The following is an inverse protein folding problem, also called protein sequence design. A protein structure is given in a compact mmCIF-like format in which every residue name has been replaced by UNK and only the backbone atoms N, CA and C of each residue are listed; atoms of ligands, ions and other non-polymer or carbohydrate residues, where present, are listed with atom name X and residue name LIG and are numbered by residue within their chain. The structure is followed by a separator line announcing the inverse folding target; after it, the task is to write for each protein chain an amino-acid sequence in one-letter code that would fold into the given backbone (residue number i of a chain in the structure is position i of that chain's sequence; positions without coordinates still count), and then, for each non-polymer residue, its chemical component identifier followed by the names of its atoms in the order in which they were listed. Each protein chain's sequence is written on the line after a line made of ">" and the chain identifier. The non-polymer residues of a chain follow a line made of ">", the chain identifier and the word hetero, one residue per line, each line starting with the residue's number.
data_IF_234263164593
#
_entry.id   IF_234263164593
#
_cell.length_a   1.000
_cell.length_b   1.000
_cell.length_c   1.000
_cell.angle_alpha   90.00
_cell.angle_beta   90.00
_cell.angle_gamma   90.00
#
_symmetry.space_group_name_H-M   'P 1'
#
loop_
_entity.id
_entity.type
_entity.pdbx_description
1 polymer ?
#
# COMPACT_ATOMS: atom_id res chain seq x y z
N UNK A 1 -17.42 8.56 23.73
CA UNK A 1 -16.99 7.75 22.24
C UNK A 1 -15.58 8.06 21.91
N UNK A 2 -15.19 7.02 22.14
CA UNK A 2 -13.75 7.26 21.18
C UNK A 2 -13.83 6.72 20.01
N UNK A 3 -13.15 8.31 19.32
CA UNK A 3 -12.91 8.73 17.99
C UNK A 3 -12.40 7.49 17.14
N UNK A 4 -12.89 6.20 16.62
CA UNK A 4 -12.11 5.45 16.00
C UNK A 4 -10.66 5.62 15.57
N UNK A 5 -9.58 5.69 15.98
CA UNK A 5 -8.62 5.77 14.83
C UNK A 5 -8.39 5.38 13.65
N UNK A 6 -8.28 5.85 12.10
CA UNK A 6 -8.31 5.31 11.05
C UNK A 6 -6.51 4.09 11.00
N UNK A 7 -7.02 3.05 10.48
CA UNK A 7 -6.11 1.76 10.43
C UNK A 7 -5.14 2.59 9.36
N UNK A 8 -3.77 1.97 10.21
CA UNK A 8 -2.91 2.30 9.40
C UNK A 8 -2.21 2.17 8.37
N UNK A 9 -2.89 0.98 7.80
CA UNK A 9 -2.59 1.24 6.06
C UNK A 9 -4.23 1.01 5.46
N UNK A 10 -4.96 2.18 5.89
CA UNK A 10 -6.52 2.92 5.70
C UNK A 10 -6.28 3.69 3.92
N UNK A 11 -6.64 2.86 2.72
CA UNK A 11 -6.24 3.27 1.43
C UNK A 11 -5.21 3.06 0.93
N UNK A 12 -4.51 1.77 1.54
CA UNK A 12 -3.03 1.50 0.95
C UNK A 12 -3.40 0.05 -0.04
N UNK A 13 -3.43 -0.41 -1.10
CA UNK A 13 -3.61 -1.11 -1.73
C UNK A 13 -2.23 -2.13 -1.86
N UNK A 14 -1.92 -3.85 -1.44
CA UNK A 14 -1.10 -4.34 -1.52
C UNK A 14 -0.89 -4.90 -2.62
N UNK A 15 0.01 -5.40 -3.35
CA UNK A 15 0.53 -6.67 -3.99
C UNK A 15 1.57 -7.53 -3.38
N UNK A 16 1.60 -8.15 -3.59
CA UNK A 16 3.05 -9.26 -3.12
C UNK A 16 3.85 -10.29 -4.74
N UNK A 17 4.84 -9.87 -4.90
CA UNK A 17 5.30 -10.19 -6.07
C UNK A 17 6.82 -10.87 -5.23
N UNK A 18 6.60 -12.34 -5.38
CA UNK A 18 6.98 -13.74 -5.25
C UNK A 18 6.53 -14.89 -5.80
N UNK A 19 7.12 -15.96 -5.59
CA UNK A 19 6.79 -17.15 -6.63
C UNK A 19 6.17 -18.00 -5.36
N UNK A 20 7.00 -17.82 -4.90
CA UNK A 20 6.54 -18.81 -3.27
C UNK A 20 6.78 -18.04 -2.04
N UNK A 21 5.55 -17.76 -1.12
CA UNK A 21 5.47 -17.16 0.03
C UNK A 21 5.01 -17.71 0.96
N UNK A 22 5.43 -18.49 2.24
CA UNK A 22 4.84 -19.62 2.83
C UNK A 22 3.78 -18.55 3.57
N UNK A 23 4.37 -17.48 4.52
CA UNK A 23 3.65 -16.47 5.51
C UNK A 23 2.16 -15.96 4.88
N UNK A 24 1.91 -16.21 3.33
CA UNK A 24 0.65 -14.85 2.97
C UNK A 24 -0.38 -14.92 3.77
N UNK A 25 -0.79 -15.89 4.37
CA UNK A 25 -1.94 -15.58 5.29
C UNK A 25 -1.65 -15.00 6.44
N UNK A 26 -0.52 -14.94 7.13
CA UNK A 26 0.03 -14.08 7.84
C UNK A 26 0.21 -12.48 7.97
N UNK A 27 0.41 -12.27 6.57
CA UNK A 27 0.64 -10.88 5.93
C UNK A 27 -0.59 -10.29 5.45
N UNK A 28 -1.77 -11.04 4.90
CA UNK A 28 -2.46 -10.87 4.54
C UNK A 28 -3.78 -10.41 5.72
N UNK A 29 -3.85 -11.23 6.75
CA UNK A 29 -4.28 -10.89 7.98
C UNK A 29 -3.69 -9.71 8.73
N UNK A 30 -2.41 -9.33 8.45
CA UNK A 30 -1.98 -8.26 9.26
C UNK A 30 -2.10 -7.13 8.31
N UNK A 31 -2.20 -6.87 6.81
CA UNK A 31 -2.40 -6.14 6.14
C UNK A 31 -3.75 -5.66 6.31
N UNK A 32 -5.45 -6.53 6.22
CA UNK A 32 -6.61 -6.13 6.25
C UNK A 32 -6.82 -5.78 8.06
N UNK A 33 -6.22 -6.52 9.14
CA UNK A 33 -6.48 -6.19 10.37
C UNK A 33 -5.97 -4.44 10.15
N UNK A 34 -5.08 -4.00 9.77
CA UNK A 34 -4.24 -2.13 9.95
C UNK A 34 -4.99 -1.68 8.42
N UNK A 35 -6.64 -1.95 8.11
CA UNK A 35 -7.29 -1.42 7.09
C UNK A 35 -6.98 -1.20 5.28
N UNK A 36 -5.60 -2.47 5.13
CA UNK A 36 -5.12 -2.31 3.84
C UNK A 36 -6.00 -3.43 3.19
N UNK A 37 -6.30 -3.39 1.67
CA UNK A 37 -6.59 -4.38 0.63
C UNK A 37 -5.35 -4.69 0.21
N UNK A 38 -5.42 -6.33 0.37
CA UNK A 38 -4.67 -7.20 -0.35
C UNK A 38 -5.02 -7.51 -2.13
N UNK A 39 -4.13 -7.08 -3.04
CA UNK A 39 -4.95 -7.25 -4.36
C UNK A 39 -4.51 -9.04 -4.77
N UNK A 40 -5.55 -9.10 -5.49
CA UNK A 40 -5.68 -10.75 -6.25
C UNK A 40 -4.69 -11.25 -7.44
N UNK A 41 -4.69 -9.51 -7.83
CA UNK A 41 -3.90 -9.26 -9.07
C UNK A 41 -3.05 -8.22 -9.04
N UNK A 42 -1.39 -7.92 -9.85
CA UNK A 42 -0.87 -7.10 -9.82
C UNK A 42 -1.61 -6.22 -10.30
N UNK A 43 -1.05 -5.04 -9.61
CA UNK A 43 -1.91 -3.44 -9.87
C UNK A 43 -1.44 -2.97 -10.88
N UNK A 44 -3.24 -2.81 -12.11
CA UNK A 44 -3.23 -2.05 -13.31
C UNK A 44 -3.06 -0.22 -12.94
N UNK A 45 -2.03 0.36 -13.52
CA UNK A 45 -1.81 1.55 -12.98
C UNK A 45 -3.58 2.71 -13.47
N UNK A 46 -3.92 2.32 -14.97
CA UNK A 46 -5.05 2.67 -15.20
C UNK A 46 -6.23 3.12 -14.12
N UNK A 47 -6.31 1.67 -13.23
CA UNK A 47 -7.77 1.68 -12.21
C UNK A 47 -7.77 3.13 -11.43
N UNK A 48 -6.35 3.26 -11.11
CA UNK A 48 -6.08 4.81 -10.05
C UNK A 48 -5.73 5.79 -10.18
N UNK A 49 -6.04 6.73 -9.24
CA UNK A 49 -5.91 7.93 -9.67
C UNK A 49 -4.44 8.57 -9.57
N UNK A 50 -3.73 9.19 -10.75
CA UNK A 50 -2.86 10.01 -10.62
C UNK A 50 -1.99 10.60 -9.42
N UNK A 51 -1.33 10.90 -9.01
CA UNK A 51 -1.31 11.39 -7.06
C UNK A 51 -2.24 11.51 -6.23
N UNK A 52 -2.77 10.65 -6.54
CA UNK A 52 -3.37 9.98 -4.94
C UNK A 52 -2.11 9.34 -4.19
N UNK A 53 -3.03 9.68 -3.09
CA UNK A 53 -1.85 8.84 -1.79
C UNK A 53 -2.61 8.60 -0.50
N UNK A 54 -2.31 7.05 0.21
CA UNK A 54 -2.99 6.75 1.47
C UNK A 54 -3.35 8.37 2.49
N UNK A 55 -4.07 8.04 3.26
CA UNK A 55 -4.15 9.81 4.08
C UNK A 55 -3.51 9.30 5.20
N UNK A 56 -2.89 8.27 5.96
CA UNK A 56 -2.08 8.58 7.13
C UNK A 56 -0.31 8.29 6.18
N UNK A 57 -0.27 8.22 4.78
CA UNK A 57 1.20 7.65 4.20
C UNK A 57 1.18 8.67 2.65
N UNK A 58 1.00 10.37 3.30
CA UNK A 58 0.86 11.38 1.76
C UNK A 58 2.12 11.37 1.63
N UNK A 59 3.01 10.89 2.09
CA UNK A 59 4.42 10.63 1.37
C UNK A 59 5.02 9.66 0.39
N UNK A 60 3.80 8.27 0.39
CA UNK A 60 4.17 7.48 -0.15
C UNK A 60 2.77 6.97 -1.40
N UNK A 61 3.50 6.75 -2.62
CA UNK A 61 2.50 6.21 -3.55
C UNK A 61 1.25 4.73 -2.98
N UNK A 62 0.38 4.89 -3.41
CA UNK A 62 -0.55 4.21 -2.77
C UNK A 62 -0.59 2.16 -2.82
N UNK A 63 -0.07 2.15 -4.12
CA UNK A 63 0.33 0.73 -4.25
C UNK A 63 1.25 0.13 -3.55
N UNK A 64 1.26 -0.63 -2.75
CA UNK A 64 2.51 -1.12 -1.83
C UNK A 64 2.46 -2.48 -2.62
N UNK A 65 4.18 -2.49 -3.26
CA UNK A 65 4.72 -3.89 -3.72
C UNK A 65 5.87 -4.39 -2.65
N UNK A 66 5.48 -5.62 -2.11
CA UNK A 66 6.07 -6.39 -1.37
C UNK A 66 6.45 -7.83 -2.22
N UNK A 67 8.17 -7.59 -2.16
CA UNK A 67 8.69 -8.08 -3.47
C UNK A 67 10.06 -9.25 -2.59
N UNK A 68 10.42 -10.02 -2.97
CA UNK A 68 11.60 -10.94 -2.65
C UNK A 68 12.69 -10.33 -3.41
N UNK A 69 12.93 -9.88 -4.39
CA UNK A 69 14.00 -9.19 -5.25
C UNK A 69 14.24 -10.41 -6.59
N UNK A 70 13.65 -11.09 -6.43
CA UNK A 70 13.57 -12.65 -7.70
C UNK A 70 13.23 -11.69 -9.31
N UNK A 71 11.80 -10.63 -8.84
CA UNK A 71 11.91 -9.88 -10.35
C UNK A 71 12.35 -8.32 -10.91
N UNK A 72 12.33 -8.16 -11.69
CA UNK A 72 12.91 -6.93 -12.04
C UNK A 72 11.72 -6.10 -11.85
N UNK A 73 11.70 -4.90 -10.83
CA UNK A 73 10.86 -3.72 -10.69
C UNK A 73 11.12 -2.45 -10.70
N UNK A 74 12.31 -2.20 -11.81
CA UNK A 74 12.99 -1.07 -11.91
C UNK A 74 11.77 -0.22 -12.77
N UNK A 75 10.99 -0.58 -13.32
CA UNK A 75 10.35 0.38 -14.13
C UNK A 75 9.19 0.80 -12.81
N UNK A 76 8.80 0.36 -11.62
CA UNK A 76 7.68 0.81 -10.60
C UNK A 76 8.38 1.61 -10.11
N UNK A 77 9.96 1.22 -9.61
CA UNK A 77 10.47 2.20 -8.25
C UNK A 77 10.45 3.19 -8.96
N UNK A 78 10.39 3.71 -10.36
CA UNK A 78 10.57 5.42 -10.65
C UNK A 78 9.23 5.92 -10.78
N UNK A 79 7.87 5.36 -10.54
CA UNK A 79 6.83 6.05 -10.46
C UNK A 79 6.16 6.07 -8.99
N UNK A 80 5.91 7.54 -8.79
CA UNK A 80 5.55 7.64 -7.48
C UNK A 80 3.97 7.29 -6.98
N UNK A 81 3.51 6.53 -7.76
CA UNK A 81 2.25 5.58 -7.13
C UNK A 81 2.53 4.47 -6.76
N UNK A 82 3.60 4.00 -6.88
CA UNK A 82 4.34 2.74 -6.39
C UNK A 82 5.06 3.18 -5.10
N UNK A 83 5.15 2.21 -4.07
CA UNK A 83 5.83 2.01 -2.84
C UNK A 83 6.20 0.38 -2.88
N UNK A 84 7.89 -0.01 -2.80
CA UNK A 84 8.70 -1.06 -3.24
C UNK A 84 9.05 -1.20 -1.27
N UNK A 85 8.70 -2.46 -1.03
CA UNK A 85 9.26 -3.28 0.00
C UNK A 85 9.77 -4.61 -0.03
N UNK A 86 10.99 -4.99 0.23
CA UNK A 86 10.84 -6.35 1.07
C UNK A 86 9.95 -6.55 2.12
N UNK A 87 9.77 -7.76 2.25
CA UNK A 87 9.49 -8.03 3.41
C UNK A 87 9.66 -7.56 4.67
N UNK A 88 10.84 -8.12 4.81
CA UNK A 88 11.71 -7.11 5.64
C UNK A 88 11.50 -5.56 6.28
N UNK A 89 11.37 -5.04 5.16
CA UNK A 89 11.01 -3.41 4.98
C UNK A 89 9.93 -3.02 5.36
N UNK A 90 8.90 -3.77 4.84
CA UNK A 90 7.64 -3.49 5.66
C UNK A 90 6.72 -3.96 6.87
N UNK A 91 7.63 -4.86 7.29
CA UNK A 91 7.53 -5.32 8.47
C UNK A 91 8.43 -4.27 10.11
N UNK A 92 9.40 -3.76 9.31
CA UNK A 92 9.59 -2.50 9.97
C UNK A 92 9.03 -1.12 9.98
N UNK A 93 8.37 -0.93 8.65
CA UNK A 93 7.83 0.32 8.10
C UNK A 93 6.32 -0.15 9.25
N UNK A 94 5.84 -1.47 9.58
CA UNK A 94 4.62 -1.43 10.24
C UNK A 94 4.84 -1.11 11.77
N UNK A 95 5.80 -1.93 11.92
CA UNK A 95 6.71 -1.47 13.76
C UNK A 95 7.04 -0.14 14.10
N UNK A 96 7.83 0.82 12.80
CA UNK A 96 7.85 1.85 12.86
C UNK A 96 6.78 2.85 13.32
N UNK A 97 5.50 2.80 12.89
CA UNK A 97 4.14 3.40 13.15
C UNK A 97 4.11 4.90 12.49
N UNK A 98 5.19 5.02 11.38
CA UNK A 98 5.59 6.48 11.01
C UNK A 98 4.64 7.28 10.27
N UNK A 99 3.89 8.70 10.91
CA UNK A 99 2.56 8.98 10.40
C UNK A 99 3.14 10.68 9.44
N UNK A 100 2.36 10.48 8.31
CA UNK A 100 2.69 11.40 7.46
C UNK A 100 1.17 11.72 7.01
N UNK A 101 0.40 12.59 7.63
CA UNK A 101 -0.63 12.50 7.65
C UNK A 101 -1.53 13.95 6.18
N UNK A 102 -2.03 13.76 5.44
CA UNK A 102 -2.62 14.25 4.18
C UNK A 102 -3.40 15.74 4.99
N UNK A 103 -2.99 16.78 4.74
CA UNK A 103 -3.66 17.99 5.08
C UNK A 103 -4.58 18.51 4.08
N UNK A 104 -4.38 18.05 2.70
CA UNK A 104 -5.06 19.04 1.67
C UNK A 104 -6.61 18.32 2.15
N UNK A 105 -7.57 19.43 1.88
CA UNK A 105 -8.88 19.65 2.14
C UNK A 105 -9.91 19.15 1.22
N UNK A 106 -8.97 18.48 -0.04
CA UNK A 106 -9.64 17.78 -0.75
C UNK A 106 -8.78 16.20 -1.29
N UNK A 107 -8.63 15.45 -0.88
CA UNK A 107 -7.96 14.22 -1.34
C UNK A 107 -8.46 13.62 -2.05
N UNK A 108 -7.47 13.00 -3.29
CA UNK A 108 -7.58 12.35 -4.40
C UNK A 108 -7.69 10.80 -3.92
N UNK A 109 -8.63 10.24 -4.00
CA UNK A 109 -9.16 9.15 -3.59
C UNK A 109 -8.45 8.43 -4.56
N UNK A 110 -7.94 7.08 -4.42
CA UNK A 110 -6.72 6.19 -4.66
C UNK A 110 -7.62 5.43 -5.77
N UNK A 111 -9.10 4.55 -5.96
CA UNK A 111 -9.41 4.36 -6.96
C UNK A 111 -9.88 5.22 -7.80
N UNK A 112 -9.82 4.86 -9.44
CA UNK A 112 -10.54 5.44 -10.28
C UNK A 112 -12.69 5.22 -9.84
N UNK A 113 -13.65 5.97 -9.73
CA UNK A 113 -14.67 5.83 -9.98
C UNK A 113 -14.80 4.80 -10.98
N UNK A 114 -15.75 3.53 -10.73
CA UNK A 114 -15.81 2.42 -11.82
C UNK A 114 -17.22 3.19 -12.64
N UNK A 115 -16.73 3.67 -13.98
CA UNK A 115 -17.64 4.04 -14.78
C UNK A 115 -18.60 2.64 -15.60
#
# INVERSE_FOLDING_TARGET
>A
MAKSELPYLYGVQVAVCMEEYPNMFTLTAIINSQGGTLLNEFPVKKKYKAGSHPYLHSHLGPLFIIHDGSADLSAYQKDKMFTLFTEAEFIEFMLKRDIHKDTNENPISVLKDVE
#
